data_IF_425217813028
#
_entry.id   IF_425217813028
#
_cell.length_a   1.000
_cell.length_b   1.000
_cell.length_c   1.000
_cell.angle_alpha   90.00
_cell.angle_beta   90.00
_cell.angle_gamma   90.00
#
_symmetry.space_group_name_H-M   'P 1'
#
loop_
_entity.id
_entity.type
_entity.pdbx_description
1 polymer ?
#
# COMPACT_ATOMS: atom_id res chain seq x y z
N UNK A 1 -22.58 -20.74 2.78
CA UNK A 1 -21.19 -21.60 2.91
C UNK A 1 -19.67 -20.63 3.35
N UNK A 2 -19.41 -20.19 1.80
CA UNK A 2 -18.18 -19.56 1.59
C UNK A 2 -17.79 -18.40 2.82
N UNK A 3 -19.07 -17.59 3.13
CA UNK A 3 -18.50 -16.49 3.91
C UNK A 3 -18.71 -16.90 5.44
N UNK A 4 -19.15 -18.13 5.81
CA UNK A 4 -18.51 -18.13 7.06
C UNK A 4 -17.04 -19.12 7.13
N UNK A 5 -16.76 -19.72 6.40
CA UNK A 5 -15.41 -20.01 5.78
C UNK A 5 -13.95 -19.32 6.29
N UNK A 6 -14.69 -18.22 5.55
CA UNK A 6 -13.92 -16.73 5.29
C UNK A 6 -13.89 -16.73 6.65
N UNK A 7 -14.43 -16.09 7.26
CA UNK A 7 -14.78 -15.83 8.90
C UNK A 7 -13.91 -16.70 9.88
N UNK A 8 -14.12 -17.92 9.83
CA UNK A 8 -13.24 -19.04 10.75
C UNK A 8 -11.80 -18.64 10.55
N UNK A 9 -11.58 -18.68 8.76
CA UNK A 9 -9.92 -18.24 8.53
C UNK A 9 -9.41 -17.27 8.99
N UNK A 10 -10.09 -16.17 8.98
CA UNK A 10 -9.54 -14.88 9.52
C UNK A 10 -9.62 -15.21 11.34
N UNK A 11 -10.37 -15.58 11.61
CA UNK A 11 -10.23 -15.87 13.59
C UNK A 11 -8.89 -16.82 13.84
N UNK A 12 -8.77 -18.24 12.81
CA UNK A 12 -7.42 -19.28 13.08
C UNK A 12 -6.71 -18.20 12.53
N UNK A 13 -6.57 -17.49 11.59
CA UNK A 13 -4.77 -16.57 11.79
C UNK A 13 -4.84 -15.93 12.42
N UNK A 14 -5.70 -14.98 12.98
CA UNK A 14 -5.26 -14.21 14.78
C UNK A 14 -5.16 -14.91 15.71
N UNK A 15 -5.15 -16.18 15.48
CA UNK A 15 -4.32 -17.38 16.67
C UNK A 15 -2.63 -17.57 16.62
N UNK A 16 -2.39 -16.81 15.66
CA UNK A 16 -1.13 -17.13 14.82
C UNK A 16 -0.43 -15.72 15.59
N UNK A 17 0.47 -16.21 16.62
CA UNK A 17 1.00 -15.26 16.65
C UNK A 17 1.75 -14.39 16.46
N UNK A 18 1.99 -12.87 16.15
CA UNK A 18 2.68 -12.17 15.69
C UNK A 18 2.33 -12.24 13.87
N UNK A 19 0.88 -12.56 13.55
CA UNK A 19 0.76 -12.79 12.20
C UNK A 19 1.08 -11.50 11.27
N UNK A 20 0.23 -10.41 11.69
CA UNK A 20 0.83 -9.40 10.53
C UNK A 20 2.09 -9.42 10.28
N UNK A 21 3.51 -9.66 11.25
CA UNK A 21 4.74 -9.72 10.99
C UNK A 21 5.63 -10.67 10.32
N UNK A 22 4.59 -11.75 10.18
CA UNK A 22 4.79 -12.83 8.78
C UNK A 22 4.45 -12.70 7.47
N UNK A 23 5.00 -12.66 6.55
CA UNK A 23 4.29 -12.40 5.08
C UNK A 23 3.17 -13.51 4.87
N UNK A 24 3.22 -14.58 4.63
CA UNK A 24 2.04 -15.66 4.77
C UNK A 24 1.01 -15.46 5.69
N UNK A 25 0.86 -15.28 6.63
CA UNK A 25 -0.54 -14.89 7.34
C UNK A 25 -0.88 -14.00 6.91
N UNK A 26 0.01 -12.72 6.54
CA UNK A 26 -0.53 -11.39 6.47
C UNK A 26 -0.99 -11.48 4.74
N UNK A 27 -0.58 -12.45 3.90
CA UNK A 27 -1.29 -12.29 2.87
C UNK A 27 -2.70 -13.41 2.99
N UNK A 28 -2.81 -14.37 3.73
CA UNK A 28 -3.84 -15.19 4.08
C UNK A 28 -5.28 -13.98 4.70
N UNK A 29 -4.83 -13.42 5.49
CA UNK A 29 -5.37 -11.84 6.30
C UNK A 29 -6.72 -10.98 5.25
N UNK A 30 -5.41 -10.23 4.45
CA UNK A 30 -5.68 -9.94 3.23
C UNK A 30 -6.60 -10.10 2.10
N UNK A 31 -6.27 -11.70 1.77
CA UNK A 31 -7.57 -12.21 1.23
C UNK A 31 -8.52 -12.57 1.47
N UNK A 32 -8.36 -13.10 2.94
CA UNK A 32 -9.79 -13.14 3.84
C UNK A 32 -10.68 -11.62 4.13
N UNK A 33 -9.77 -10.41 4.59
CA UNK A 33 -10.24 -9.34 4.60
C UNK A 33 -11.09 -8.70 2.95
N UNK A 34 -10.20 -9.47 2.42
CA UNK A 34 -11.03 -9.14 0.72
C UNK A 34 -11.91 -9.46 0.49
N UNK A 35 -12.13 -10.95 0.77
CA UNK A 35 -13.23 -12.07 0.36
C UNK A 35 -14.54 -12.13 1.27
N UNK A 36 -14.32 -10.88 2.50
CA UNK A 36 -15.36 -10.41 3.42
C UNK A 36 -16.19 -9.33 2.85
N UNK A 37 -15.25 -7.78 3.00
CA UNK A 37 -15.84 -6.63 2.95
C UNK A 37 -15.24 -5.92 2.00
N UNK A 38 -15.02 -6.59 0.92
CA UNK A 38 -14.57 -6.21 -0.56
C UNK A 38 -12.94 -5.47 -0.04
N UNK A 39 -12.24 -4.77 -1.20
CA UNK A 39 -11.07 -3.71 -1.36
C UNK A 39 -10.66 -2.85 -0.58
N UNK A 40 -11.54 -2.04 0.10
CA UNK A 40 -11.29 -0.76 0.84
C UNK A 40 -10.95 -1.18 2.17
N UNK A 41 -11.30 -2.15 3.37
CA UNK A 41 -10.73 -2.80 4.16
C UNK A 41 -9.20 -3.55 4.10
N UNK A 42 -8.82 -4.26 2.92
CA UNK A 42 -7.66 -4.81 2.43
C UNK A 42 -6.68 -3.90 2.67
N UNK A 43 -6.67 -2.35 1.97
CA UNK A 43 -5.65 -1.50 1.51
C UNK A 43 -4.42 -1.96 2.67
N UNK A 44 -4.70 -1.40 3.92
CA UNK A 44 -3.77 -1.34 5.14
C UNK A 44 -2.68 -2.47 4.75
N UNK A 45 -3.75 -3.75 4.89
CA UNK A 45 -3.00 -5.31 4.93
C UNK A 45 -2.23 -5.41 3.39
N UNK A 46 -2.50 -5.03 1.98
CA UNK A 46 -1.67 -4.95 0.73
C UNK A 46 -1.04 -4.28 1.22
N UNK A 47 -0.81 -3.15 1.82
CA UNK A 47 0.59 -1.94 2.38
C UNK A 47 1.42 -2.39 2.84
N UNK A 48 1.06 -3.00 4.07
CA UNK A 48 1.75 -3.73 4.75
C UNK A 48 2.61 -5.18 4.08
N UNK A 49 1.77 -5.71 3.53
CA UNK A 49 2.16 -6.89 2.70
C UNK A 49 3.05 -6.30 1.68
N UNK A 50 3.14 -5.42 1.04
CA UNK A 50 4.18 -4.67 -0.38
C UNK A 50 5.61 -4.73 0.45
N UNK A 51 5.63 -4.10 1.98
CA UNK A 51 6.54 -3.43 2.90
C UNK A 51 7.76 -5.15 3.58
N UNK A 52 6.66 -6.01 3.44
CA UNK A 52 7.55 -7.27 4.07
C UNK A 52 7.51 -8.21 2.69
N UNK A 53 6.95 -8.58 1.93
CA UNK A 53 6.91 -9.45 0.63
C UNK A 53 6.34 -8.58 -0.39
N UNK A 54 7.61 -7.67 -1.43
CA UNK A 54 6.64 -7.43 -2.66
C UNK A 54 6.25 -8.89 -4.09
N UNK A 55 7.05 -10.16 -3.36
CA UNK A 55 6.56 -10.58 -4.43
C UNK A 55 5.23 -11.67 -4.00
N UNK A 56 4.79 -11.55 -2.80
CA UNK A 56 3.60 -12.00 -2.02
C UNK A 56 2.17 -11.09 -2.45
N UNK A 57 2.65 -10.03 -2.16
CA UNK A 57 2.01 -9.07 -2.55
C UNK A 57 1.12 -9.04 -4.18
N UNK A 58 2.25 -9.28 -4.97
CA UNK A 58 2.32 -9.58 -6.86
C UNK A 58 2.00 -10.61 -7.20
N UNK A 59 1.86 -12.07 -6.13
CA UNK A 59 0.83 -12.73 -6.28
C UNK A 59 -0.51 -12.91 -5.73
N UNK A 60 -0.59 -12.55 -4.57
CA UNK A 60 -2.03 -11.60 -4.18
C UNK A 60 -2.41 -11.28 -5.20
N UNK A 61 -2.09 -9.80 -5.49
CA UNK A 61 -2.87 -9.11 -6.49
C UNK A 61 -3.23 -9.88 -7.50
N UNK A 62 -2.61 -10.94 -8.28
CA UNK A 62 -3.36 -12.36 -9.59
C UNK A 62 -4.42 -12.83 -8.36
N UNK A 63 -4.66 -13.33 -7.58
CA UNK A 63 -5.20 -14.54 -6.63
C UNK A 63 -6.46 -13.62 -6.89
N UNK A 64 -6.53 -12.54 -6.41
CA UNK A 64 -7.75 -11.69 -5.73
C UNK A 64 -8.74 -11.26 -7.24
N UNK A 65 -8.04 -11.19 -8.71
CA UNK A 65 -8.59 -11.10 -9.16
C UNK A 65 -9.46 -9.74 -9.97
N UNK A 66 -9.10 -8.65 -8.98
CA UNK A 66 -9.67 -7.33 -8.47
C UNK A 66 -9.19 -6.40 -10.18
N UNK A 67 -10.25 -5.81 -10.52
CA UNK A 67 -10.28 -5.50 -11.97
C UNK A 67 -9.42 -4.17 -11.37
N UNK A 68 -9.92 -3.43 -10.83
CA UNK A 68 -9.08 -1.80 -10.04
C UNK A 68 -8.19 -2.11 -9.37
N UNK A 69 -8.00 -3.11 -8.56
CA UNK A 69 -6.35 -3.55 -8.00
C UNK A 69 -5.23 -3.96 -9.37
N UNK A 70 -6.08 -4.57 -10.13
CA UNK A 70 -5.05 -5.23 -11.93
C UNK A 70 -4.95 -3.59 -12.68
N UNK A 71 -5.87 -2.86 -12.64
CA UNK A 71 -5.73 -1.75 -13.24
C UNK A 71 -4.55 -0.86 -12.62
N UNK A 72 -5.03 -1.29 -11.54
CA UNK A 72 -3.70 -0.26 -10.66
C UNK A 72 -2.07 -0.18 -10.58
N UNK A 73 -1.87 -1.85 -10.79
CA UNK A 73 -0.74 -2.54 -11.08
C UNK A 73 -0.20 -2.44 -12.33
N UNK A 74 -0.97 -2.46 -13.22
CA UNK A 74 -0.54 -2.60 -14.76
C UNK A 74 -0.18 -0.85 -14.66
N UNK A 75 -0.42 -0.08 -14.37
CA UNK A 75 -0.33 1.61 -14.59
C UNK A 75 1.05 1.56 -13.55
N UNK A 76 0.95 1.05 -12.23
CA UNK A 76 2.28 1.01 -11.55
C UNK A 76 3.72 0.58 -12.52
N UNK A 77 3.89 -0.88 -13.23
CA UNK A 77 4.34 -1.38 -13.73
C UNK A 77 4.73 -0.63 -14.82
N UNK A 78 3.86 0.41 -15.33
CA UNK A 78 4.57 0.81 -16.79
C UNK A 78 5.06 2.56 -16.53
N UNK A 79 4.53 3.02 -15.30
CA UNK A 79 4.73 4.24 -14.90
C UNK A 79 5.51 4.55 -13.64
N UNK A 80 5.98 3.59 -13.21
CA UNK A 80 6.92 4.06 -12.27
C UNK A 80 8.25 3.87 -12.38
N UNK A 81 8.88 4.69 -12.10
CA UNK A 81 10.10 4.68 -12.46
C UNK A 81 10.96 4.36 -11.01
N UNK A 82 11.60 2.64 -11.09
CA UNK A 82 12.16 2.31 -10.21
C UNK A 82 13.14 1.58 -10.92
N UNK A 83 13.84 0.41 -9.95
CA UNK A 83 14.70 -0.83 -10.55
C UNK A 83 14.46 -1.51 -11.83
N UNK A 84 13.24 -1.96 -12.35
CA UNK A 84 12.29 -2.74 -12.91
C UNK A 84 12.12 -4.17 -12.57
N UNK A 85 12.48 -4.37 -10.57
CA UNK A 85 12.24 -5.59 -10.71
C UNK A 85 10.98 -5.66 -9.60
N UNK A 86 11.04 -6.75 -8.91
CA UNK A 86 9.46 -7.21 -8.11
C UNK A 86 9.60 -6.33 -6.91
N UNK A 87 11.07 -5.85 -6.19
CA UNK A 87 10.92 -5.08 -4.87
C UNK A 87 10.51 -3.82 -5.22
N UNK A 88 10.14 -3.07 -6.30
CA UNK A 88 9.39 -1.99 -6.26
C UNK A 88 8.09 -1.71 -5.77
N UNK A 89 7.56 -3.26 -5.89
CA UNK A 89 6.15 -3.08 -5.58
C UNK A 89 6.31 -2.61 -4.14
N UNK A 90 7.00 -3.04 -3.50
CA UNK A 90 7.00 -2.07 -2.09
C UNK A 90 6.77 -0.84 -2.01
N UNK A 91 7.20 0.07 -3.24
CA UNK A 91 6.60 1.71 -3.19
C UNK A 91 4.69 1.65 -3.98
N UNK A 92 4.53 0.29 -4.10
CA UNK A 92 3.29 0.38 -4.29
C UNK A 92 1.72 1.13 -4.14
N UNK A 93 2.31 1.03 -2.49
CA UNK A 93 0.96 1.53 -2.32
C UNK A 93 1.43 3.09 -2.17
N UNK A 94 2.34 3.93 -1.67
CA UNK A 94 2.93 5.04 -1.79
C UNK A 94 2.67 5.62 -3.11
N UNK A 95 2.94 4.98 -4.53
CA UNK A 95 2.70 5.57 -5.76
C UNK A 95 1.13 5.26 -5.82
N UNK A 96 0.73 4.67 -5.52
CA UNK A 96 -1.24 4.47 -5.44
C UNK A 96 -1.81 6.16 -4.75
N UNK A 97 -1.22 6.43 -3.92
CA UNK A 97 -1.47 7.75 -3.57
C UNK A 97 -1.94 8.83 -4.32
N UNK A 98 -0.22 8.72 -4.97
CA UNK A 98 -0.36 9.43 -6.28
C UNK A 98 -1.19 10.13 -7.37
N UNK A 99 -1.59 8.66 -7.55
CA UNK A 99 -2.69 8.45 -8.63
C UNK A 99 -4.32 8.51 -8.08
N UNK A 100 -4.62 7.69 -6.72
CA UNK A 100 -5.50 7.87 -6.13
C UNK A 100 -5.58 8.58 -4.30
N UNK A 101 -5.74 9.88 -4.58
CA UNK A 101 -5.59 10.28 -3.02
C UNK A 101 -6.31 10.31 -2.18
N UNK A 102 -7.90 9.40 -2.59
CA UNK A 102 -8.75 9.21 -1.99
C UNK A 102 -8.38 7.62 -0.99
N UNK A 103 -7.33 7.26 -1.24
CA UNK A 103 -7.41 5.83 -0.37
C UNK A 103 -6.40 6.42 0.36
N UNK A 104 -6.12 7.79 1.14
CA UNK A 104 -5.18 8.07 2.60
C UNK A 104 -5.78 7.97 3.28
N UNK A 105 -7.44 7.76 3.64
CA UNK A 105 -7.98 7.24 4.79
C UNK A 105 -7.80 5.65 5.27
N UNK A 106 -7.50 5.27 4.01
CA UNK A 106 -7.77 3.47 4.53
C UNK A 106 -6.25 3.66 4.37
N UNK A 107 -5.10 4.00 3.91
CA UNK A 107 -3.76 3.69 4.19
C UNK A 107 -3.06 4.47 5.23
N UNK A 108 -3.62 5.10 5.79
CA UNK A 108 -3.42 5.42 7.28
C UNK A 108 -3.37 4.48 8.60
N UNK A 109 -4.66 3.44 8.14
CA UNK A 109 -4.77 2.46 9.16
C UNK A 109 -3.83 1.16 8.82
N UNK A 110 -2.70 1.36 8.25
CA UNK A 110 -1.43 0.49 7.65
C UNK A 110 -0.63 0.40 9.03
N UNK A 111 -0.75 -0.59 9.94
CA UNK A 111 0.68 -0.75 11.44
C UNK A 111 1.66 -0.26 10.67
N UNK A 112 2.42 -0.08 11.43
CA UNK A 112 4.12 -0.10 11.36
C UNK A 112 5.01 -1.09 11.04
N UNK A 113 5.57 -1.70 9.60
CA UNK A 113 6.10 -2.63 10.07
C UNK A 113 7.71 -2.84 10.41
N UNK A 114 8.68 -2.26 9.51
CA UNK A 114 10.33 -2.49 9.73
C UNK A 114 10.82 -1.31 9.52
N UNK A 115 10.04 -0.30 9.14
CA UNK A 115 10.77 0.83 8.94
C UNK A 115 11.55 1.13 7.57
N UNK A 116 11.04 0.44 6.78
CA UNK A 116 11.37 0.26 5.37
C UNK A 116 11.87 1.71 4.82
N UNK A 117 12.24 1.84 3.82
CA UNK A 117 12.32 3.16 2.71
C UNK A 117 10.96 3.51 2.00
N UNK A 118 10.40 2.44 1.61
CA UNK A 118 8.99 2.25 0.89
C UNK A 118 7.88 2.61 2.08
N UNK A 119 7.89 2.16 2.93
CA UNK A 119 7.13 2.46 4.21
C UNK A 119 6.97 4.20 4.73
N UNK A 120 8.37 4.83 5.04
CA UNK A 120 8.22 6.11 5.38
C UNK A 120 7.69 6.58 3.96
N UNK A 121 8.31 6.56 2.68
CA UNK A 121 7.52 7.17 1.77
C UNK A 121 6.17 6.97 1.61
N UNK A 122 5.62 6.05 2.13
CA UNK A 122 3.89 6.25 2.28
C UNK A 122 3.49 7.18 3.44
N UNK A 123 4.53 7.47 4.34
CA UNK A 123 4.08 8.22 5.41
C UNK A 123 4.00 9.64 5.14
N UNK A 124 5.12 9.85 4.16
CA UNK A 124 5.36 11.30 3.51
C UNK A 124 4.29 11.78 2.44
N UNK A 125 4.00 10.90 2.23
CA UNK A 125 3.08 10.83 0.93
C UNK A 125 1.67 11.38 1.61
N UNK A 126 1.45 10.70 2.91
CA UNK A 126 0.54 10.86 3.48
C UNK A 126 -0.31 12.38 4.17
N UNK A 127 1.44 12.67 4.46
CA UNK A 127 1.56 13.96 5.17
C UNK A 127 1.57 15.44 3.72
N UNK A 128 2.03 14.83 2.92
CA UNK A 128 1.49 16.07 1.77
C UNK A 128 0.19 16.10 1.36
N UNK A 129 0.18 14.95 1.38
CA UNK A 129 -1.44 14.77 1.18
C UNK A 129 -2.48 15.63 2.03
N UNK A 130 -2.09 16.19 3.27
CA UNK A 130 -2.96 16.36 4.52
C UNK A 130 -2.66 17.77 4.68
N UNK A 131 -1.43 18.25 4.15
CA UNK A 131 -0.97 19.80 4.05
C UNK A 131 -1.38 20.39 3.15
N UNK A 132 -1.27 19.84 1.88
CA UNK A 132 -2.32 20.29 0.66
C UNK A 132 -3.63 20.63 0.97
N UNK A 133 -4.07 19.20 1.47
CA UNK A 133 -5.66 20.06 1.72
C UNK A 133 -5.66 21.45 2.88
N UNK A 134 -4.70 21.64 3.89
CA UNK A 134 -4.81 22.57 5.11
C UNK A 134 -4.34 24.10 3.95
N UNK A 135 -3.97 24.14 2.94
CA UNK A 135 -2.96 25.27 2.19
C UNK A 135 -1.74 25.19 2.83
N UNK A 136 -1.21 24.29 4.03
CA UNK A 136 0.29 25.26 4.82
C UNK A 136 1.25 24.88 3.65
N UNK A 137 1.52 25.92 2.54
CA UNK A 137 2.66 25.94 1.49
C UNK A 137 4.04 25.70 2.30
N UNK A 138 4.38 26.50 3.10
CA UNK A 138 5.62 26.45 3.52
C UNK A 138 6.34 24.74 3.97
N UNK A 139 5.24 24.80 5.03
CA UNK A 139 5.43 22.97 5.11
C UNK A 139 5.52 21.88 4.33
N UNK A 140 4.71 22.31 3.17
CA UNK A 140 4.70 21.10 1.37
C UNK A 140 5.71 21.66 1.20
N UNK A 141 6.65 22.21 0.99
CA UNK A 141 7.65 22.66 0.59
C UNK A 141 8.55 21.84 1.57
N UNK A 142 8.91 21.99 2.16
CA UNK A 142 9.53 20.71 3.20
C UNK A 142 9.56 19.09 2.80
N UNK A 143 8.15 18.84 3.32
CA UNK A 143 8.02 17.70 2.92
C UNK A 143 8.23 17.08 1.29
N UNK A 144 8.16 17.89 0.60
CA UNK A 144 8.42 17.65 -1.24
C UNK A 144 9.87 17.61 -1.06
N UNK A 145 10.71 18.21 -0.23
CA UNK A 145 12.37 17.97 -0.51
C UNK A 145 12.53 16.31 0.47
N UNK A 146 11.56 16.26 1.17
CA UNK A 146 12.09 14.75 1.68
C UNK A 146 11.70 13.91 0.94
N UNK A 147 10.52 13.64 0.48
CA UNK A 147 9.95 12.77 -0.62
C UNK A 147 11.20 12.62 -1.87
N UNK A 148 11.44 13.94 -2.55
CA UNK A 148 12.09 13.63 -3.61
C UNK A 148 13.74 13.20 -3.33
N UNK A 149 14.53 13.71 -1.73
CA UNK A 149 15.11 12.96 -0.88
C UNK A 149 15.57 11.64 -0.88
N UNK A 150 14.05 11.10 -0.45
CA UNK A 150 13.61 9.59 -0.16
C UNK A 150 13.57 8.80 -1.54
N UNK A 151 13.11 9.19 -2.71
CA UNK A 151 12.79 8.54 -4.14
C UNK A 151 12.60 9.23 -5.15
N UNK A 152 13.65 9.79 -6.14
CA UNK A 152 13.11 10.55 -7.19
C UNK A 152 11.78 10.17 -8.43
N UNK A 153 11.56 8.59 -8.36
CA UNK A 153 10.38 8.31 -9.12
C UNK A 153 8.78 8.63 -8.60
N UNK A 154 9.49 8.49 -7.39
CA UNK A 154 7.97 8.55 -6.45
C UNK A 154 7.32 10.13 -5.96
N UNK A 155 8.39 10.89 -5.83
CA UNK A 155 8.43 12.22 -6.24
C UNK A 155 8.56 12.86 -7.47
N UNK A 156 8.32 12.24 -8.64
CA UNK A 156 8.11 12.62 -9.84
C UNK A 156 6.43 12.04 -10.16
N UNK A 157 6.44 11.03 -9.93
CA UNK A 157 4.76 10.53 -10.15
C UNK A 157 3.65 11.32 -9.06
N UNK A 158 4.28 12.02 -7.84
CA UNK A 158 3.39 13.08 -7.01
C UNK A 158 3.47 14.31 -7.70
N UNK A 159 4.67 14.70 -8.07
CA UNK A 159 4.38 16.00 -9.29
C UNK A 159 3.62 15.73 -10.29
N UNK A 160 3.56 14.93 -11.18
CA UNK A 160 2.97 14.71 -12.04
C UNK A 160 1.30 15.03 -12.03
N UNK A 161 0.72 14.54 -10.32
CA UNK A 161 -0.54 14.38 -10.39
C UNK A 161 -1.03 15.85 -9.47
N UNK A 162 -0.71 16.55 -9.63
CA UNK A 162 -0.86 17.80 -8.70
C UNK A 162 -0.75 19.27 -9.49
#
# INVERSE_FOLDING_TARGET
>A
MRAAEWTAACDSIKRIGSWRRIPTPLAWMAETVYRLQGLDPAWPLLAELAWLSPKRLGALIQTLGDSSLLALRRRFDANFDGEGIIDDLAWFPAWSLAEKPGLAALLRASEPSTGTLPEQGLRIMLDLLTLERQGRQHDLLERRKDLHGLHAGLFEAYIRTR
#
